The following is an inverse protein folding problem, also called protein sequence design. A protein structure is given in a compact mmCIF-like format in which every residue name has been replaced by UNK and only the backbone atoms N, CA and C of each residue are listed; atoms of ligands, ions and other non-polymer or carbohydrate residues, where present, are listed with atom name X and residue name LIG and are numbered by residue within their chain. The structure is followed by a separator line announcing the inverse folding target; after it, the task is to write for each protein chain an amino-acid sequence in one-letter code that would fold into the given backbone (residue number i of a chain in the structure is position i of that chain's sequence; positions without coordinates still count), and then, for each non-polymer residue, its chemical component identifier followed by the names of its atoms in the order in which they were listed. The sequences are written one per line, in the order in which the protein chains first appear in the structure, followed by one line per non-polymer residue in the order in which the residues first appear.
data_IF_496505365737
#
_entry.id   IF_496505365737
#
_cell.length_a   1.000
_cell.length_b   1.000
_cell.length_c   1.000
_cell.angle_alpha   90.00
_cell.angle_beta   90.00
_cell.angle_gamma   90.00
#
_symmetry.space_group_name_H-M   'P 1'
#
loop_
_entity.id
_entity.type
_entity.pdbx_description
1 polymer ?
#
# COMPACT_ATOMS: atom_id res chain seq x y z
N UNK A 1 7.97 -28.62 -30.41
CA UNK A 1 6.92 -28.62 -29.90
C UNK A 1 6.20 -27.22 -29.64
N UNK A 2 5.22 -27.07 -30.04
CA UNK A 2 4.33 -26.01 -30.17
C UNK A 2 3.04 -26.27 -29.20
N UNK A 3 3.19 -25.79 -27.74
CA UNK A 3 2.22 -25.25 -26.60
C UNK A 3 0.84 -24.74 -27.75
N UNK A 4 0.07 -26.11 -27.25
CA UNK A 4 -1.50 -25.61 -27.92
C UNK A 4 -1.56 -23.91 -27.48
N UNK A 5 -2.95 -23.64 -28.56
CA UNK A 5 -3.11 -22.33 -27.94
C UNK A 5 -4.23 -22.20 -27.20
N UNK A 6 -5.20 -23.52 -26.47
CA UNK A 6 -5.49 -24.10 -25.47
C UNK A 6 -5.05 -23.46 -24.52
N UNK A 7 -3.55 -23.90 -24.01
CA UNK A 7 -2.88 -23.53 -23.09
C UNK A 7 -2.53 -22.37 -22.68
N UNK A 8 -2.30 -21.52 -23.59
CA UNK A 8 -2.25 -19.94 -23.70
C UNK A 8 -3.59 -19.39 -22.88
N UNK A 9 -4.63 -20.23 -23.43
CA UNK A 9 -6.05 -19.16 -22.74
C UNK A 9 -5.93 -19.22 -21.22
N UNK A 10 -5.80 -20.69 -20.93
CA UNK A 10 -6.13 -20.94 -19.45
C UNK A 10 -5.00 -20.06 -18.76
N UNK A 11 -3.98 -19.35 -18.74
CA UNK A 11 -2.78 -18.71 -18.36
C UNK A 11 -3.70 -16.69 -18.10
N UNK A 12 -3.95 -16.67 -19.21
CA UNK A 12 -4.66 -15.15 -19.74
C UNK A 12 -6.39 -14.82 -18.59
N UNK A 13 -6.61 -16.48 -17.92
CA UNK A 13 -7.92 -16.48 -17.13
C UNK A 13 -7.88 -16.07 -15.47
N UNK A 14 -6.65 -16.57 -15.07
CA UNK A 14 -5.81 -16.42 -13.82
C UNK A 14 -6.10 -14.79 -13.46
N UNK A 15 -5.55 -14.27 -14.38
CA UNK A 15 -4.72 -12.68 -14.14
C UNK A 15 -5.73 -12.06 -15.26
N UNK A 16 -7.36 -12.33 -14.51
CA UNK A 16 -7.87 -10.77 -14.48
C UNK A 16 -7.27 -9.53 -14.41
N UNK A 17 -6.43 -9.16 -15.12
CA UNK A 17 -5.61 -7.93 -14.56
C UNK A 17 -6.75 -6.80 -14.64
N UNK A 18 -7.08 -5.83 -13.94
CA UNK A 18 -8.41 -4.59 -14.32
C UNK A 18 -7.23 -4.04 -15.01
N UNK A 19 -8.59 -3.62 -16.29
CA UNK A 19 -7.79 -2.88 -17.53
C UNK A 19 -7.88 -0.91 -16.91
N UNK A 20 -7.72 -1.00 -15.20
CA UNK A 20 -7.65 0.27 -14.74
C UNK A 20 -6.32 0.18 -13.95
N UNK A 21 -5.78 1.30 -14.33
CA UNK A 21 -4.15 1.43 -13.91
C UNK A 21 -4.71 1.61 -12.06
N UNK A 22 -3.52 0.98 -11.64
CA UNK A 22 -3.74 0.93 -10.45
C UNK A 22 -3.82 2.53 -9.26
N UNK A 23 -4.64 2.59 -8.87
CA UNK A 23 -4.22 3.76 -7.66
C UNK A 23 -4.06 3.40 -5.99
N UNK A 24 -2.44 3.42 -5.73
CA UNK A 24 -1.99 2.63 -4.80
C UNK A 24 -2.49 3.58 -3.74
N UNK A 25 -2.71 3.21 -2.33
CA UNK A 25 -2.81 3.60 -1.04
C UNK A 25 -1.28 3.27 0.01
N UNK A 26 -0.08 3.61 0.10
CA UNK A 26 0.50 3.49 1.60
C UNK A 26 0.00 3.21 2.60
N UNK A 27 0.33 2.19 3.58
CA UNK A 27 0.08 2.27 5.01
C UNK A 27 1.28 2.03 5.49
N UNK A 28 0.79 2.95 6.65
CA UNK A 28 2.19 2.86 8.04
C UNK A 28 1.22 2.61 9.27
N UNK A 29 1.99 2.18 9.96
CA UNK A 29 1.98 1.46 11.34
C UNK A 29 1.57 2.64 12.46
N UNK A 30 0.23 1.98 12.59
CA UNK A 30 -0.62 3.15 13.94
C UNK A 30 -0.92 2.35 14.75
N UNK A 31 -1.28 1.11 14.95
CA UNK A 31 -1.38 -0.13 15.61
C UNK A 31 -0.29 -0.42 16.21
N UNK A 32 -0.77 -0.99 17.69
CA UNK A 32 0.76 -1.58 18.02
C UNK A 32 0.81 -2.84 17.14
N UNK A 33 1.91 -3.87 16.99
CA UNK A 33 1.84 -5.02 16.68
C UNK A 33 1.17 -5.97 17.78
N UNK A 34 0.59 -7.21 17.42
CA UNK A 34 0.05 -8.36 18.37
C UNK A 34 1.32 -8.70 19.66
N UNK A 35 0.95 -9.15 20.22
CA UNK A 35 1.55 -10.21 21.55
C UNK A 35 1.84 -11.82 20.99
N UNK A 36 3.05 -11.91 20.64
CA UNK A 36 3.23 -13.57 20.20
C UNK A 36 4.19 -14.02 21.45
N UNK A 37 3.77 -15.32 21.93
CA UNK A 37 3.89 -15.88 22.77
C UNK A 37 4.86 -14.61 24.31
N UNK A 38 4.36 -13.81 24.40
CA UNK A 38 3.99 -12.71 25.68
C UNK A 38 5.24 -11.63 25.15
N UNK A 39 6.00 -11.94 23.64
CA UNK A 39 7.30 -11.07 23.34
C UNK A 39 6.10 -10.14 22.26
N UNK A 40 6.25 -8.38 22.35
CA UNK A 40 5.99 -8.10 21.56
C UNK A 40 7.02 -6.73 20.68
N UNK A 41 6.82 -6.38 19.31
CA UNK A 41 8.22 -5.93 18.66
C UNK A 41 7.50 -4.29 19.35
N UNK A 42 8.34 -3.45 19.63
CA UNK A 42 7.76 -2.05 20.12
C UNK A 42 7.89 -1.61 18.53
N UNK A 43 6.77 -0.75 18.69
CA UNK A 43 6.47 0.14 16.85
C UNK A 43 7.48 1.56 16.91
N UNK A 44 7.73 1.30 15.63
CA UNK A 44 8.90 2.80 15.55
C UNK A 44 8.06 3.60 15.93
N UNK A 45 8.81 5.37 16.27
CA UNK A 45 8.11 6.14 16.56
C UNK A 45 7.54 6.61 14.99
N UNK A 46 6.38 6.93 15.09
CA UNK A 46 5.80 7.41 13.62
C UNK A 46 5.24 6.65 12.44
N UNK A 47 5.64 5.37 12.88
CA UNK A 47 5.03 4.20 12.27
C UNK A 47 5.59 3.86 11.27
N UNK A 48 6.73 4.22 10.63
CA UNK A 48 7.23 4.79 9.17
C UNK A 48 6.84 5.45 8.47
N UNK A 49 6.44 6.56 8.68
CA UNK A 49 6.14 7.62 8.42
C UNK A 49 6.86 8.14 6.99
N UNK A 50 8.31 8.50 7.37
CA UNK A 50 9.25 8.69 6.23
C UNK A 50 9.33 7.54 5.25
N UNK A 51 9.47 6.23 5.61
CA UNK A 51 9.33 5.41 4.64
C UNK A 51 8.47 5.27 3.98
N UNK A 52 6.75 5.74 4.66
CA UNK A 52 5.95 5.48 3.59
C UNK A 52 5.85 7.04 2.40
N UNK A 53 6.39 7.62 3.07
CA UNK A 53 6.44 9.12 2.07
C UNK A 53 7.55 8.90 0.97
N UNK A 54 8.71 8.22 1.34
CA UNK A 54 9.46 7.79 0.12
C UNK A 54 9.08 6.93 -0.83
N UNK A 55 8.38 5.86 -0.58
CA UNK A 55 7.51 4.74 -1.25
C UNK A 55 7.07 5.77 -1.83
N UNK A 56 5.92 6.53 -1.36
CA UNK A 56 4.57 7.29 -1.86
C UNK A 56 5.30 7.85 -3.00
N UNK A 57 6.15 9.17 -2.84
CA UNK A 57 7.10 9.53 -3.75
C UNK A 57 7.73 8.94 -5.00
N UNK A 58 8.16 7.53 -4.90
CA UNK A 58 9.04 7.09 -5.63
C UNK A 58 7.77 6.36 -7.10
N UNK A 59 6.82 5.77 -6.52
CA UNK A 59 5.54 5.21 -6.98
C UNK A 59 4.95 6.30 -8.04
N UNK A 60 4.88 7.52 -7.67
CA UNK A 60 4.08 8.75 -8.79
C UNK A 60 5.11 8.95 -9.07
N UNK A 61 6.80 9.09 -8.54
CA UNK A 61 7.74 9.56 -9.85
C UNK A 61 7.98 8.53 -11.41
N UNK A 62 7.58 7.41 -10.66
CA UNK A 62 7.43 6.33 -12.00
C UNK A 62 6.20 6.12 -12.98
N UNK A 63 4.83 6.88 -12.16
CA UNK A 63 4.17 6.81 -13.25
C UNK A 63 2.63 6.28 -12.14
N UNK A 64 2.58 5.78 -11.64
CA UNK A 64 1.39 5.19 -10.12
C UNK A 64 0.99 6.10 -9.76
N UNK A 65 0.05 5.83 -10.14
CA UNK A 65 -1.23 6.72 -9.30
C UNK A 65 -1.12 6.24 -7.82
N UNK A 66 -0.73 7.24 -7.04
CA UNK A 66 -0.81 7.26 -5.54
C UNK A 66 -2.12 8.18 -5.07
N UNK A 67 -2.74 7.39 -3.69
CA UNK A 67 -3.61 8.61 -2.79
C UNK A 67 -2.86 8.65 -1.94
N UNK A 68 -2.62 10.01 -1.20
CA UNK A 68 -1.99 10.61 0.13
C UNK A 68 -3.02 10.60 1.17
N UNK A 69 -2.51 10.37 2.35
CA UNK A 69 -3.63 10.67 3.84
C UNK A 69 -4.04 12.11 3.87
N UNK A 70 -3.09 12.87 3.18
CA UNK A 70 -3.54 14.28 3.32
C UNK A 70 -3.20 14.97 1.73
N UNK A 71 -4.38 14.97 1.08
CA UNK A 71 -4.24 15.49 -0.35
C UNK A 71 -3.49 17.05 -0.66
N UNK A 72 -3.08 17.78 0.65
CA UNK A 72 -2.40 18.91 0.46
C UNK A 72 -0.99 18.78 1.09
N UNK A 73 -0.53 17.29 1.68
CA UNK A 73 0.67 17.29 2.34
C UNK A 73 2.12 17.68 1.62
N UNK A 74 2.89 18.74 1.84
CA UNK A 74 3.62 19.02 0.59
C UNK A 74 4.89 18.15 0.72
N UNK A 75 6.00 17.89 -0.22
CA UNK A 75 6.79 17.20 -0.85
C UNK A 75 8.26 17.03 0.30
N UNK A 76 8.10 18.21 0.97
CA UNK A 76 9.04 18.18 1.85
C UNK A 76 8.88 17.53 3.48
N UNK A 77 7.11 17.22 3.48
CA UNK A 77 7.03 16.80 4.92
C UNK A 77 6.92 14.89 4.80
N UNK A 78 7.16 14.25 6.16
CA UNK A 78 6.85 13.13 5.83
C UNK A 78 5.33 12.59 6.29
N UNK A 79 4.54 13.56 6.68
CA UNK A 79 3.31 13.25 7.43
C UNK A 79 2.44 13.82 6.01
N UNK A 80 1.54 12.99 6.25
CA UNK A 80 0.50 12.91 5.00
C UNK A 80 0.43 12.20 3.90
N UNK A 81 1.19 11.62 4.31
CA UNK A 81 1.62 10.76 2.50
C UNK A 81 1.40 9.39 2.72
N UNK A 82 1.09 9.03 3.94
CA UNK A 82 0.94 7.16 4.07
C UNK A 82 -0.57 7.35 5.25
N UNK A 83 -1.56 6.65 4.66
CA UNK A 83 -2.59 6.12 5.46
C UNK A 83 -1.98 5.44 7.11
N UNK A 84 -2.80 5.98 8.21
CA UNK A 84 -2.58 4.48 9.42
C UNK A 84 -3.39 3.04 9.13
N UNK A 85 -2.66 1.92 9.31
CA UNK A 85 -3.27 0.71 9.08
C UNK A 85 -4.11 0.82 10.25
N UNK A 86 -5.03 1.88 11.04
CA UNK A 86 -6.39 1.47 11.36
C UNK A 86 -7.45 1.46 10.35
N UNK A 87 -8.68 1.24 11.02
CA UNK A 87 -9.92 0.81 10.08
C UNK A 87 -10.25 1.82 9.96
N UNK A 88 -10.29 3.03 10.31
CA UNK A 88 -10.71 3.98 9.71
C UNK A 88 -9.70 5.10 8.56
N UNK A 89 -8.12 4.32 9.00
CA UNK A 89 -7.35 4.85 7.64
C UNK A 89 -7.55 3.68 6.55
N UNK A 90 -8.20 2.68 6.65
CA UNK A 90 -8.23 1.98 5.30
C UNK A 90 -9.23 2.12 4.92
N UNK A 91 -10.49 2.89 5.57
CA UNK A 91 -11.57 2.66 4.70
C UNK A 91 -11.26 4.43 4.21
N UNK A 92 -11.23 5.42 5.13
CA UNK A 92 -10.73 7.05 4.18
C UNK A 92 -9.79 6.26 2.83
N UNK A 93 -9.20 5.30 2.81
CA UNK A 93 -8.11 4.76 1.30
C UNK A 93 -8.88 4.27 0.44
N UNK A 94 -9.78 3.79 1.07
CA UNK A 94 -10.87 3.00 -0.14
C UNK A 94 -12.00 3.61 -0.67
N UNK A 95 -12.21 4.67 0.70
CA UNK A 95 -13.44 5.80 -0.01
C UNK A 95 -12.87 7.17 -1.16
N UNK A 96 -11.26 6.86 -0.78
CA UNK A 96 -10.60 7.89 -2.22
C UNK A 96 -9.93 6.85 -3.32
N UNK A 97 -11.08 5.88 -3.48
CA UNK A 97 -10.79 5.09 -4.60
C UNK A 97 -9.17 4.20 -4.84
N UNK A 98 -9.18 3.95 -3.65
CA UNK A 98 -7.84 2.84 -3.57
C UNK A 98 -8.50 1.67 -3.95
N UNK A 99 -7.21 1.38 -5.10
CA UNK A 99 -7.37 -0.16 -5.46
C UNK A 99 -6.36 -0.97 -4.73
N UNK A 100 -5.30 -0.72 -4.76
CA UNK A 100 -4.38 -1.22 -4.09
C UNK A 100 -3.63 -0.55 -2.92
N UNK A 101 -3.10 -1.81 -1.65
CA UNK A 101 -2.48 -0.82 -0.56
C UNK A 101 -1.28 -1.67 -0.46
N UNK A 102 -0.11 -0.61 -0.39
CA UNK A 102 1.28 -1.03 -0.11
C UNK A 102 1.25 -1.12 1.11
N UNK A 103 1.52 -2.41 2.28
CA UNK A 103 1.70 -2.58 3.47
C UNK A 103 2.70 -1.80 4.25
N UNK A 104 3.27 -0.81 4.68
CA UNK A 104 4.43 -0.66 5.43
C UNK A 104 4.33 -0.57 6.46
N UNK A 105 4.11 -2.00 7.26
CA UNK A 105 3.73 -2.18 8.75
C UNK A 105 4.94 -2.78 8.73
N UNK A 106 5.49 -3.46 10.46
CA UNK A 106 5.58 -4.66 10.78
C UNK A 106 4.75 -5.25 10.95
N UNK A 107 5.37 -6.74 10.43
CA UNK A 107 4.68 -7.77 10.54
C UNK A 107 5.60 -8.80 11.62
N UNK A 108 5.50 -9.34 12.55
CA UNK A 108 6.48 -10.34 13.52
C UNK A 108 6.79 -11.19 12.77
#
# INVERSE_FOLDING_TARGET
MFASKSVRKSIQAICAFSTKTPTVAVLRQAIDPPVISGVTKPRKPGGYQDSGADIAYTLRQKGVKVIKSDPSAPVSSNEGWAFPDTEEGIYSAAQQGTTHFWANTCSL
#
